data_IF_688610130044
#
_entry.id   IF_688610130044
#
_cell.length_a   1.000
_cell.length_b   1.000
_cell.length_c   1.000
_cell.angle_alpha   90.00
_cell.angle_beta   90.00
_cell.angle_gamma   90.00
#
_symmetry.space_group_name_H-M   'P 1'
#
loop_
_entity.id
_entity.type
_entity.pdbx_description
1 polymer ?
#
# COMPACT_ATOMS: atom_id res chain seq x y z
N UNK A 1 0.80 -35.92 1.00
CA UNK A 1 -0.04 -35.92 -0.05
C UNK A 1 0.01 -34.65 -0.08
N UNK A 2 0.51 -34.32 -2.06
CA UNK A 2 0.98 -32.72 -2.10
C UNK A 2 -0.82 -32.61 -3.00
N UNK A 3 -1.22 -31.71 -2.56
CA UNK A 3 -2.53 -31.22 -2.91
C UNK A 3 -2.54 -30.48 -4.39
N UNK A 4 -2.78 -30.57 -5.06
CA UNK A 4 -2.54 -30.42 -6.56
C UNK A 4 -3.91 -29.11 -7.18
N UNK A 5 -3.08 -28.00 -6.63
CA UNK A 5 -3.54 -26.50 -6.55
C UNK A 5 -4.58 -26.23 -7.51
N UNK A 6 -4.16 -26.60 -8.85
CA UNK A 6 -4.60 -25.99 -10.36
C UNK A 6 -6.24 -26.90 -10.60
N UNK A 7 -6.63 -27.82 -9.66
CA UNK A 7 -8.01 -28.21 -9.63
C UNK A 7 -8.72 -27.69 -9.30
N UNK A 8 -8.44 -27.00 -7.87
CA UNK A 8 -9.24 -26.26 -7.02
C UNK A 8 -9.75 -25.04 -7.63
N UNK A 9 -11.30 -25.23 -7.56
CA UNK A 9 -12.09 -23.97 -7.92
C UNK A 9 -11.34 -22.31 -7.19
N UNK A 10 -11.45 -20.95 -7.91
CA UNK A 10 -11.07 -19.69 -6.73
C UNK A 10 -11.95 -20.03 -5.33
N UNK A 11 -13.31 -19.85 -5.38
CA UNK A 11 -13.68 -20.51 -3.97
C UNK A 11 -13.12 -21.33 -2.84
N UNK A 12 -12.79 -22.48 -3.40
CA UNK A 12 -12.17 -23.82 -2.73
C UNK A 12 -10.88 -22.86 -2.35
N UNK A 13 -10.07 -22.02 -3.29
CA UNK A 13 -8.59 -21.51 -2.98
C UNK A 13 -8.85 -20.17 -1.58
N UNK A 14 -9.94 -19.70 -2.26
CA UNK A 14 -10.44 -18.33 -1.05
C UNK A 14 -10.44 -18.85 0.08
N UNK A 15 -11.48 -19.81 0.45
CA UNK A 15 -12.12 -20.27 1.20
C UNK A 15 -10.75 -20.90 2.42
N UNK A 16 -9.85 -22.24 1.49
CA UNK A 16 -8.66 -22.48 2.17
C UNK A 16 -7.87 -21.49 2.67
N UNK A 17 -7.66 -20.70 2.06
CA UNK A 17 -6.65 -19.71 2.56
C UNK A 17 -7.31 -18.47 3.95
N UNK A 18 -8.25 -18.25 3.89
CA UNK A 18 -9.08 -17.37 4.94
C UNK A 18 -8.65 -18.37 6.13
N UNK A 19 -9.31 -19.93 6.24
CA UNK A 19 -9.21 -20.77 7.16
C UNK A 19 -7.91 -20.76 7.40
N UNK A 20 -7.00 -20.82 6.70
CA UNK A 20 -5.39 -21.21 7.29
C UNK A 20 -4.92 -19.98 8.08
N UNK A 21 -5.18 -18.78 7.18
CA UNK A 21 -5.14 -17.35 7.97
C UNK A 21 -5.66 -17.27 9.26
N UNK A 22 -6.82 -17.39 9.39
CA UNK A 22 -7.31 -17.40 11.03
C UNK A 22 -6.49 -18.57 12.04
N UNK A 23 -6.03 -19.61 11.40
CA UNK A 23 -5.58 -20.85 12.27
C UNK A 23 -4.08 -19.74 12.50
N UNK A 24 -3.61 -19.36 11.76
CA UNK A 24 -2.13 -18.57 11.62
C UNK A 24 -2.20 -17.43 12.80
N UNK A 25 -3.07 -16.74 12.47
CA UNK A 25 -3.72 -15.83 13.39
C UNK A 25 -3.90 -15.88 15.00
N UNK A 26 -4.50 -17.46 15.29
CA UNK A 26 -4.71 -17.21 16.51
C UNK A 26 -3.70 -18.26 17.39
N UNK A 27 -2.89 -18.84 15.92
CA UNK A 27 -1.54 -19.92 16.84
C UNK A 27 -0.61 -18.42 17.17
N UNK A 28 -0.89 -17.53 16.37
CA UNK A 28 0.53 -16.25 16.30
C UNK A 28 0.41 -15.63 17.86
N UNK A 29 -1.43 -15.42 17.95
CA UNK A 29 -1.88 -15.26 19.49
C UNK A 29 -1.45 -15.78 20.75
N UNK A 30 -1.86 -17.18 20.79
CA UNK A 30 -1.42 -18.19 21.19
C UNK A 30 0.50 -18.11 21.61
N UNK A 31 1.67 -17.83 20.91
CA UNK A 31 2.85 -18.31 20.95
C UNK A 31 2.96 -16.59 21.92
N UNK A 32 2.20 -15.64 21.15
CA UNK A 32 2.79 -14.50 22.10
C UNK A 32 2.76 -14.21 23.52
N UNK A 33 1.73 -15.11 23.53
CA UNK A 33 0.97 -15.38 25.08
C UNK A 33 2.26 -15.99 25.60
N UNK A 34 2.59 -17.13 25.03
CA UNK A 34 3.26 -17.99 25.95
C UNK A 34 4.86 -17.18 25.88
N UNK A 35 5.40 -16.63 24.79
CA UNK A 35 6.66 -15.66 24.85
C UNK A 35 6.34 -14.41 26.29
N UNK A 36 5.52 -14.10 26.25
CA UNK A 36 4.70 -13.26 27.40
C UNK A 36 5.14 -13.46 28.53
N UNK A 37 4.94 -14.56 28.69
CA UNK A 37 5.21 -15.18 30.48
C UNK A 37 6.60 -16.03 30.56
N UNK A 38 7.15 -16.47 29.77
CA UNK A 38 8.41 -16.94 29.44
C UNK A 38 9.52 -15.24 29.87
N UNK A 39 9.21 -14.33 29.09
CA UNK A 39 9.59 -13.07 29.31
C UNK A 39 9.83 -12.55 31.07
N UNK A 40 8.18 -12.42 31.44
CA UNK A 40 8.05 -12.07 32.82
C UNK A 40 8.92 -13.15 33.45
N UNK A 41 8.54 -14.29 33.45
CA UNK A 41 9.90 -14.95 34.59
C UNK A 41 11.52 -14.85 34.01
N UNK A 42 11.52 -14.67 32.76
CA UNK A 42 13.13 -14.39 32.52
C UNK A 42 13.57 -12.61 33.01
N UNK A 43 12.43 -12.11 33.61
CA UNK A 43 12.93 -10.51 33.88
C UNK A 43 12.73 -10.94 35.88
N UNK A 44 11.81 -11.44 35.82
CA UNK A 44 12.22 -11.93 37.46
C UNK A 44 13.69 -12.60 37.91
N UNK A 45 14.41 -13.70 37.20
CA UNK A 45 15.19 -14.78 37.40
C UNK A 45 16.61 -13.69 36.98
N UNK A 46 16.09 -12.64 35.99
CA UNK A 46 17.96 -11.66 35.56
C UNK A 46 18.26 -10.52 36.54
N UNK A 47 17.12 -10.14 36.75
CA UNK A 47 16.76 -8.91 38.22
C UNK A 47 17.54 -9.14 39.54
N UNK A 48 17.40 -10.90 39.94
CA UNK A 48 17.53 -11.49 41.42
C UNK A 48 19.14 -12.09 40.98
N UNK A 49 19.60 -12.41 40.13
CA UNK A 49 20.95 -12.34 39.76
C UNK A 49 22.07 -11.49 38.90
N UNK A 50 21.41 -10.44 38.70
CA UNK A 50 22.24 -9.04 38.05
C UNK A 50 22.84 -9.43 36.62
N UNK A 51 22.51 -10.68 35.88
CA UNK A 51 22.34 -11.00 34.68
C UNK A 51 21.68 -10.70 33.33
N UNK A 52 22.74 -10.46 32.40
CA UNK A 52 21.51 -9.67 31.60
C UNK A 52 20.98 -11.07 30.42
N UNK A 53 21.17 -12.39 30.74
CA UNK A 53 20.69 -13.62 30.17
C UNK A 53 20.30 -14.49 31.02
N UNK A 54 19.32 -15.34 30.41
CA UNK A 54 19.10 -16.37 30.71
C UNK A 54 18.07 -17.29 29.99
N UNK A 55 18.31 -19.04 30.58
CA UNK A 55 17.57 -19.61 28.91
C UNK A 55 16.38 -20.74 29.95
N UNK A 56 15.58 -21.14 29.35
CA UNK A 56 14.21 -22.08 29.75
C UNK A 56 14.57 -23.29 29.27
N UNK A 57 14.25 -24.59 29.25
CA UNK A 57 14.53 -25.82 28.34
C UNK A 57 13.55 -26.45 28.71
N UNK A 58 13.35 -27.21 27.74
CA UNK A 58 11.66 -27.64 27.68
C UNK A 58 12.50 -29.22 27.02
N UNK A 59 11.29 -30.30 26.98
CA UNK A 59 11.91 -31.70 26.32
C UNK A 59 12.35 -31.97 24.31
N UNK A 60 11.27 -30.24 23.87
CA UNK A 60 11.85 -30.42 22.60
C UNK A 60 12.70 -29.11 22.53
N UNK A 61 12.88 -28.73 22.99
CA UNK A 61 14.46 -27.08 22.98
C UNK A 61 13.99 -26.48 23.83
N UNK A 62 14.46 -25.05 23.54
CA UNK A 62 15.02 -23.97 24.79
C UNK A 62 14.81 -22.90 24.25
N UNK A 63 14.31 -21.92 25.03
CA UNK A 63 13.53 -20.64 24.62
C UNK A 63 15.01 -19.53 25.63
N UNK A 64 16.08 -18.59 25.05
CA UNK A 64 16.70 -17.78 25.47
C UNK A 64 15.87 -16.97 25.97
N UNK A 65 16.30 -15.63 26.81
CA UNK A 65 15.97 -14.26 26.86
C UNK A 65 17.31 -13.32 27.57
N UNK A 66 17.04 -12.71 26.99
CA UNK A 66 18.39 -11.25 27.03
C UNK A 66 18.12 -9.97 27.26
N UNK A 67 18.09 -9.24 28.47
CA UNK A 67 18.23 -7.72 28.21
C UNK A 67 19.23 -6.89 27.35
N UNK A 68 18.53 -6.47 26.03
CA UNK A 68 19.27 -5.89 25.11
C UNK A 68 19.03 -4.18 24.76
N UNK A 69 20.48 -3.67 25.35
CA UNK A 69 20.46 -2.33 25.34
C UNK A 69 20.77 -1.66 24.07
N UNK A 70 19.81 -0.12 23.53
CA UNK A 70 19.82 0.58 22.46
C UNK A 70 20.77 1.43 22.90
N UNK A 71 21.74 2.08 22.07
CA UNK A 71 22.15 3.44 22.58
C UNK A 71 22.30 4.25 21.13
N UNK A 72 21.80 5.17 21.16
CA UNK A 72 21.03 6.30 20.28
C UNK A 72 22.10 7.80 20.42
N UNK A 73 23.03 8.16 19.72
CA UNK A 73 23.68 9.10 19.92
C UNK A 73 23.02 10.67 19.93
N UNK A 74 22.54 10.90 20.61
CA UNK A 74 21.74 12.34 20.97
C UNK A 74 22.33 14.02 20.76
N UNK A 75 23.96 13.69 20.77
CA UNK A 75 24.81 14.99 21.19
C UNK A 75 26.14 14.48 20.51
N UNK A 76 26.00 14.42 18.83
CA UNK A 76 27.16 14.25 18.18
C UNK A 76 28.66 14.82 18.07
N UNK A 77 28.35 16.70 18.53
CA UNK A 77 29.16 17.46 18.18
C UNK A 77 29.81 17.45 19.98
N UNK A 78 29.08 17.35 21.11
CA UNK A 78 29.81 17.05 22.24
C UNK A 78 30.45 15.85 22.09
N UNK A 79 30.31 14.33 21.67
CA UNK A 79 30.75 13.14 21.85
C UNK A 79 32.70 13.51 20.84
N UNK A 80 32.15 14.34 19.79
CA UNK A 80 33.13 14.66 18.72
C UNK A 80 34.55 15.31 20.18
N UNK A 81 33.90 16.46 20.96
CA UNK A 81 35.32 16.85 21.24
C UNK A 81 35.71 16.07 22.71
N UNK A 82 35.51 15.06 23.22
CA UNK A 82 35.68 14.12 24.13
C UNK A 82 36.27 12.80 23.40
N UNK A 83 36.11 12.43 22.24
CA UNK A 83 36.74 11.38 21.63
C UNK A 83 38.19 12.23 20.73
N UNK A 84 39.03 11.65 20.91
CA UNK A 84 39.91 11.70 19.75
C UNK A 84 39.45 11.68 17.75
N UNK A 85 40.56 12.91 17.13
CA UNK A 85 39.83 12.92 15.71
C UNK A 85 39.78 11.88 15.19
N UNK A 86 40.49 10.90 15.29
CA UNK A 86 40.64 9.60 14.64
C UNK A 86 39.97 8.27 15.16
N UNK A 87 39.95 8.68 16.43
CA UNK A 87 38.42 7.25 17.31
C UNK A 87 37.13 7.77 16.77
N UNK A 88 37.09 9.30 16.79
CA UNK A 88 35.37 9.07 16.28
C UNK A 88 35.24 8.85 14.55
N UNK A 89 36.18 9.36 13.83
CA UNK A 89 36.22 9.47 12.27
C UNK A 89 36.03 8.01 11.82
N UNK A 90 36.48 6.59 12.58
CA UNK A 90 36.54 5.54 12.12
C UNK A 90 35.44 4.78 12.48
N UNK A 91 34.73 5.46 13.96
CA UNK A 91 33.96 4.71 14.42
C UNK A 91 32.78 5.50 14.56
N UNK A 92 32.33 6.30 14.19
CA UNK A 92 31.10 7.43 13.81
C UNK A 92 31.10 7.69 12.39
N UNK A 93 29.77 6.95 11.83
CA UNK A 93 29.46 7.32 10.37
C UNK A 93 28.35 8.29 10.33
N UNK A 94 28.19 9.02 10.14
CA UNK A 94 26.93 10.05 9.40
C UNK A 94 26.35 9.15 7.88
N UNK A 95 25.30 8.88 8.17
CA UNK A 95 24.42 8.57 6.72
C UNK A 95 23.00 9.47 6.90
N UNK A 96 22.95 10.32 5.99
CA UNK A 96 21.52 11.13 5.16
C UNK A 96 21.24 10.45 4.44
N UNK A 97 19.91 10.03 4.55
CA UNK A 97 18.74 9.55 3.41
C UNK A 97 18.11 10.26 3.28
N UNK A 98 17.60 11.13 2.10
CA UNK A 98 16.84 11.82 1.40
C UNK A 98 15.17 10.88 1.15
N UNK A 99 14.19 11.07 1.79
CA UNK A 99 12.99 10.41 1.17
C UNK A 99 12.05 11.53 0.68
N UNK A 100 11.93 11.24 -0.96
CA UNK A 100 10.47 12.32 -1.42
C UNK A 100 9.62 11.37 -1.48
N UNK A 101 8.49 12.12 -0.76
CA UNK A 101 7.11 11.94 -0.26
C UNK A 101 6.34 12.42 -1.35
N UNK A 102 5.96 11.94 -2.35
CA UNK A 102 4.29 12.72 -3.58
C UNK A 102 3.59 12.36 -2.93
N UNK A 103 2.75 13.94 -3.02
CA UNK A 103 1.15 13.78 -2.66
C UNK A 103 0.07 12.51 -3.76
N UNK A 104 -1.01 12.05 -2.82
CA UNK A 104 -1.79 10.91 -3.73
C UNK A 104 -1.98 11.45 -5.10
N UNK A 105 -2.56 12.88 -5.42
CA UNK A 105 -2.98 13.31 -6.57
C UNK A 105 -1.71 13.48 -7.50
N UNK A 106 -0.30 13.85 -7.02
CA UNK A 106 0.78 14.00 -8.06
C UNK A 106 1.23 12.65 -8.40
N UNK A 107 1.17 11.78 -7.58
CA UNK A 107 1.38 10.34 -7.57
C UNK A 107 0.70 9.52 -8.68
N UNK A 108 -0.72 9.79 -8.77
CA UNK A 108 -1.34 9.25 -9.71
C UNK A 108 -1.08 9.95 -10.97
N UNK A 109 -1.04 11.02 -11.47
CA UNK A 109 -0.65 11.93 -12.39
C UNK A 109 0.33 11.60 -12.65
N UNK A 110 1.84 10.74 -12.51
CA UNK A 110 2.92 10.50 -12.99
C UNK A 110 2.69 9.35 -12.97
N UNK A 111 1.83 8.51 -12.55
CA UNK A 111 1.49 6.56 -12.92
C UNK A 111 0.28 7.12 -14.19
N UNK A 112 -0.23 8.08 -14.64
CA UNK A 112 -0.99 7.84 -15.57
C UNK A 112 -0.21 8.23 -17.06
N UNK A 113 1.19 9.04 -16.23
CA UNK A 113 1.89 9.48 -17.81
C UNK A 113 2.88 8.42 -17.90
N UNK A 114 3.47 7.48 -17.04
CA UNK A 114 4.05 6.60 -17.29
C UNK A 114 3.69 5.16 -17.48
N UNK A 115 2.50 5.31 -17.82
CA UNK A 115 1.36 4.17 -18.49
C UNK A 115 0.73 4.16 -19.35
N UNK A 116 0.87 5.44 -19.84
CA UNK A 116 -0.31 6.20 -21.27
C UNK A 116 -1.73 5.63 -20.70
N UNK A 117 -2.14 5.70 -19.83
CA UNK A 117 -3.38 5.67 -18.96
C UNK A 117 -3.83 6.57 -18.86
N UNK A 118 -4.16 7.55 -19.70
CA UNK A 118 -5.10 8.61 -19.61
C UNK A 118 -6.02 8.91 -21.43
N UNK A 119 -6.20 10.07 -21.31
CA UNK A 119 -6.91 10.40 -22.90
C UNK A 119 -7.09 11.97 -22.97
N UNK A 120 -6.90 12.60 -24.16
CA UNK A 120 -7.18 14.59 -24.03
C UNK A 120 -7.91 14.04 -25.11
N UNK A 121 -8.35 13.03 -26.11
CA UNK A 121 -9.10 12.78 -27.28
C UNK A 121 -10.71 13.27 -26.83
N UNK A 122 -11.25 13.00 -25.91
CA UNK A 122 -12.92 12.59 -25.22
C UNK A 122 -13.11 13.59 -24.46
N UNK A 123 -13.91 14.74 -23.67
CA UNK A 123 -14.44 14.89 -22.75
C UNK A 123 -15.46 14.26 -22.27
N UNK A 124 -15.90 14.31 -21.26
CA UNK A 124 -16.60 13.54 -20.28
C UNK A 124 -17.94 14.39 -20.97
N UNK A 125 -18.82 14.85 -21.36
CA UNK A 125 -19.39 15.32 -21.66
C UNK A 125 -19.79 14.54 -22.95
N UNK A 126 -18.50 14.38 -23.74
CA UNK A 126 -18.68 13.38 -25.20
C UNK A 126 -18.89 11.71 -25.12
N UNK A 127 -18.30 11.27 -23.56
CA UNK A 127 -18.57 10.25 -23.72
C UNK A 127 -20.12 10.09 -23.02
N UNK A 128 -20.46 11.11 -22.63
CA UNK A 128 -22.15 11.19 -21.92
C UNK A 128 -23.40 10.88 -22.90
N UNK A 129 -23.01 11.64 -24.39
CA UNK A 129 -23.57 11.76 -25.59
C UNK A 129 -23.75 10.70 -25.90
N UNK A 130 -22.44 9.47 -25.93
CA UNK A 130 -22.49 8.37 -26.33
C UNK A 130 -22.54 6.88 -25.52
N UNK A 131 -22.97 6.86 -24.57
CA UNK A 131 -23.43 6.39 -23.86
C UNK A 131 -24.70 5.56 -24.26
N UNK A 132 -24.84 3.96 -24.14
CA UNK A 132 -25.68 3.03 -24.73
C UNK A 132 -27.16 3.24 -23.95
N UNK A 133 -26.88 3.64 -22.73
CA UNK A 133 -28.43 4.27 -22.24
C UNK A 133 -27.64 5.85 -21.93
N UNK A 134 -28.88 6.61 -22.72
CA UNK A 134 -28.84 8.26 -22.41
C UNK A 134 -29.45 8.79 -21.41
N UNK A 135 -28.55 9.56 -20.74
CA UNK A 135 -29.12 10.22 -19.23
C UNK A 135 -30.10 11.30 -19.62
N UNK A 136 -31.08 11.45 -18.73
CA UNK A 136 -31.90 12.83 -18.75
C UNK A 136 -31.12 13.85 -17.84
N UNK A 137 -31.85 15.19 -18.62
CA UNK A 137 -30.95 16.09 -18.29
C UNK A 137 -30.14 16.15 -16.75
N UNK A 138 -31.16 15.71 -15.79
CA UNK A 138 -30.74 16.12 -14.51
C UNK A 138 -29.67 14.61 -13.69
N UNK A 139 -29.90 13.59 -14.63
CA UNK A 139 -28.72 12.40 -14.53
C UNK A 139 -27.89 13.12 -15.06
N UNK A 140 -27.55 13.37 -16.14
CA UNK A 140 -26.41 13.74 -16.91
C UNK A 140 -25.77 15.44 -15.89
N UNK A 141 -26.08 16.14 -14.80
CA UNK A 141 -25.76 16.63 -14.19
C UNK A 141 -24.99 16.31 -12.96
N UNK A 142 -25.86 15.30 -12.78
CA UNK A 142 -25.39 14.24 -11.31
C UNK A 142 -23.66 13.45 -11.94
N UNK A 143 -23.61 12.98 -13.13
CA UNK A 143 -22.87 12.00 -13.54
C UNK A 143 -21.65 13.20 -13.97
N UNK A 144 -21.91 14.31 -14.46
CA UNK A 144 -20.93 15.40 -14.66
C UNK A 144 -20.22 15.39 -13.50
N UNK A 145 -20.88 15.67 -12.31
CA UNK A 145 -20.60 15.79 -11.07
C UNK A 145 -19.56 15.06 -10.22
N UNK A 146 -20.17 13.55 -10.22
CA UNK A 146 -19.93 12.69 -8.99
C UNK A 146 -19.06 11.76 -9.92
N UNK A 147 -18.83 11.52 -11.47
CA UNK A 147 -17.87 10.53 -11.73
C UNK A 147 -16.98 10.85 -11.34
N UNK A 148 -15.48 10.13 -10.84
CA UNK A 148 -14.61 10.06 -9.95
C UNK A 148 -13.28 9.92 -10.97
N UNK A 149 -13.58 8.46 -12.01
CA UNK A 149 -12.26 7.42 -12.35
C UNK A 149 -12.18 6.98 -11.13
N UNK A 150 -12.76 5.96 -10.68
CA UNK A 150 -12.93 5.32 -9.96
C UNK A 150 -13.75 3.86 -9.84
N UNK A 151 -13.34 3.46 -10.40
CA UNK A 151 -14.11 1.70 -11.00
C UNK A 151 -15.86 1.68 -10.04
N UNK A 152 -15.20 1.36 -9.25
CA UNK A 152 -15.54 0.81 -8.24
C UNK A 152 -17.20 1.98 -7.88
N UNK A 153 -16.47 3.19 -7.82
CA UNK A 153 -17.39 4.05 -7.01
C UNK A 153 -18.47 4.46 -8.19
N UNK A 154 -17.33 4.95 -9.59
CA UNK A 154 -18.96 5.12 -11.03
C UNK A 154 -19.59 3.75 -10.91
N UNK A 155 -19.10 2.70 -11.20
CA UNK A 155 -19.80 1.51 -11.09
C UNK A 155 -21.42 1.82 -10.33
N UNK A 156 -21.18 2.24 -9.30
CA UNK A 156 -22.30 1.90 -7.93
C UNK A 156 -23.17 3.26 -8.88
N UNK A 157 -22.29 4.20 -8.86
CA UNK A 157 -23.17 5.35 -8.97
C UNK A 157 -24.12 5.65 -10.55
N UNK A 158 -23.10 4.87 -11.59
CA UNK A 158 -24.26 4.57 -13.20
C UNK A 158 -25.29 3.48 -12.47
N UNK A 159 -25.39 2.82 -11.43
CA UNK A 159 -26.24 1.56 -11.57
C UNK A 159 -27.43 2.38 -10.57
N UNK A 160 -27.33 3.45 -10.02
CA UNK A 160 -27.83 4.11 -8.80
C UNK A 160 -28.53 5.22 -10.18
N UNK A 161 -27.94 5.71 -11.01
CA UNK A 161 -28.56 6.78 -11.59
C UNK A 161 -29.58 6.29 -12.43
N UNK A 162 -29.19 4.97 -13.21
CA UNK A 162 -30.31 4.91 -14.29
C UNK A 162 -30.82 3.09 -14.30
N UNK A 163 -31.06 3.17 -11.83
CA UNK A 163 -31.87 2.42 -11.83
C UNK A 163 -31.60 0.64 -12.56
N UNK A 164 -30.42 0.33 -12.20
CA UNK A 164 -30.24 -0.94 -13.29
C UNK A 164 -28.90 -1.28 -12.45
N UNK A 165 -28.81 -2.98 -12.93
CA UNK A 165 -27.18 -3.94 -12.22
C UNK A 165 -26.78 -4.34 -13.75
N UNK A 166 -27.03 -3.25 -14.83
CA UNK A 166 -25.46 -3.59 -15.66
C UNK A 166 -24.70 -3.26 -15.60
N UNK A 167 -23.52 -3.69 -17.08
CA UNK A 167 -21.70 -3.96 -16.70
C UNK A 167 -22.13 -2.68 -17.23
N UNK A 168 -21.36 -1.86 -16.76
CA UNK A 168 -20.31 -0.41 -17.21
C UNK A 168 -18.83 -0.41 -17.48
N UNK A 169 -18.33 -1.25 -17.40
CA UNK A 169 -16.79 -1.39 -17.81
C UNK A 169 -16.27 -0.77 -18.68
N UNK A 170 -17.00 -0.64 -19.73
CA UNK A 170 -16.30 -0.05 -20.85
C UNK A 170 -16.50 1.52 -20.60
N UNK A 171 -17.43 1.89 -20.31
CA UNK A 171 -18.13 3.24 -20.23
C UNK A 171 -16.75 3.70 -18.80
N UNK A 172 -16.86 3.41 -17.50
CA UNK A 172 -16.36 3.59 -16.55
C UNK A 172 -14.87 3.11 -16.90
N UNK A 173 -14.04 2.32 -17.61
CA UNK A 173 -12.82 2.36 -18.30
C UNK A 173 -12.79 4.14 -19.31
N UNK A 174 -13.31 4.55 -19.76
CA UNK A 174 -13.20 5.97 -20.69
C UNK A 174 -13.53 6.83 -19.35
N UNK A 175 -14.33 7.12 -18.57
CA UNK A 175 -14.60 8.05 -17.69
C UNK A 175 -12.95 7.84 -16.96
N UNK A 176 -12.33 6.92 -16.46
CA UNK A 176 -11.14 6.85 -15.73
C UNK A 176 -10.05 7.63 -16.64
N UNK A 177 -10.19 7.01 -17.93
CA UNK A 177 -9.10 7.97 -18.81
C UNK A 177 -9.06 9.40 -18.99
N UNK A 178 -10.07 9.66 -18.97
CA UNK A 178 -10.41 11.09 -18.93
C UNK A 178 -10.05 11.82 -17.95
N UNK A 179 -11.16 11.34 -16.42
CA UNK A 179 -10.85 11.86 -15.95
C UNK A 179 -8.70 12.13 -15.34
N UNK A 180 -8.29 10.72 -15.32
CA UNK A 180 -6.52 11.10 -15.52
C UNK A 180 -6.43 12.00 -16.83
N UNK A 181 -6.54 12.38 -17.67
CA UNK A 181 -6.37 13.24 -18.68
C UNK A 181 -6.86 14.38 -17.87
N UNK A 182 -7.94 15.03 -17.47
CA UNK A 182 -8.11 16.20 -16.37
C UNK A 182 -7.44 16.46 -15.29
N UNK A 183 -6.63 15.84 -14.67
CA UNK A 183 -5.66 15.55 -13.45
C UNK A 183 -4.48 15.92 -14.15
N UNK A 184 -3.97 15.52 -15.10
CA UNK A 184 -3.08 15.90 -16.03
C UNK A 184 -2.86 17.01 -16.26
N UNK A 185 -3.92 17.84 -17.01
CA UNK A 185 -4.49 19.36 -17.34
C UNK A 185 -3.99 19.96 -16.39
N UNK A 186 -4.32 19.90 -14.85
CA UNK A 186 -4.37 20.26 -14.27
C UNK A 186 -3.13 20.95 -13.46
N UNK A 187 -1.88 19.70 -13.83
CA UNK A 187 -0.46 20.06 -13.44
C UNK A 187 0.03 20.34 -14.55
N UNK A 188 0.11 20.17 -15.79
CA UNK A 188 0.53 20.33 -17.06
C UNK A 188 -0.02 21.51 -17.89
N UNK A 189 -0.20 22.97 -18.00
CA UNK A 189 -0.82 23.92 -18.85
C UNK A 189 -0.61 22.94 -20.30
N UNK A 190 -1.20 23.78 -20.93
CA UNK A 190 -1.76 23.31 -22.58
C UNK A 190 -0.38 23.73 -23.42
N UNK A 191 0.37 24.23 -23.05
CA UNK A 191 1.24 25.26 -23.82
C UNK A 191 2.59 24.23 -23.25
N UNK A 192 3.08 23.41 -24.38
CA UNK A 192 3.63 21.87 -24.47
C UNK A 192 3.58 20.91 -24.01
N UNK A 193 2.43 20.82 -23.37
CA UNK A 193 1.89 19.24 -22.48
C UNK A 193 2.62 18.18 -23.62
N UNK A 194 2.66 17.74 -24.57
CA UNK A 194 3.05 16.91 -25.05
C UNK A 194 4.68 16.56 -24.65
N UNK A 195 5.42 17.64 -25.15
CA UNK A 195 6.77 18.00 -24.83
C UNK A 195 7.03 17.24 -22.92
N UNK A 196 6.25 18.12 -22.14
CA UNK A 196 6.26 17.73 -20.93
C UNK A 196 6.31 16.60 -20.36
N UNK A 197 5.36 15.74 -20.70
CA UNK A 197 5.00 14.41 -20.40
C UNK A 197 5.99 13.65 -21.26
N UNK A 198 6.54 13.54 -22.35
CA UNK A 198 7.70 13.15 -22.19
C UNK A 198 9.05 13.32 -21.79
N UNK A 199 9.43 14.66 -21.53
CA UNK A 199 10.88 14.61 -20.65
C UNK A 199 9.85 13.96 -19.12
N UNK A 200 9.06 14.18 -18.36
CA UNK A 200 8.57 13.42 -17.37
C UNK A 200 8.81 11.74 -17.30
N UNK A 201 8.31 11.27 -18.69
CA UNK A 201 8.50 10.04 -18.50
C UNK A 201 10.10 9.33 -18.33
N UNK A 202 10.87 10.00 -18.96
CA UNK A 202 12.62 9.76 -18.83
C UNK A 202 13.04 9.42 -17.13
N UNK A 203 12.14 10.61 -15.99
CA UNK A 203 12.49 11.00 -14.90
C UNK A 203 11.40 9.89 -13.95
N UNK A 204 10.62 9.21 -14.28
CA UNK A 204 10.08 7.80 -13.71
C UNK A 204 10.18 6.64 -14.41
N UNK A 205 10.21 5.70 -12.96
CA UNK A 205 9.46 4.44 -13.44
C UNK A 205 8.44 4.05 -12.15
N UNK A 206 7.92 3.13 -13.27
CA UNK A 206 6.35 2.21 -12.59
C UNK A 206 6.66 0.76 -12.25
N UNK A 207 7.19 0.77 -11.52
CA UNK A 207 7.23 -1.21 -11.12
C UNK A 207 5.73 -1.76 -10.89
N UNK A 208 5.32 -2.37 -12.12
CA UNK A 208 3.94 -3.32 -11.32
C UNK A 208 4.21 -4.47 -10.61
N UNK A 209 3.55 -5.10 -9.51
CA UNK A 209 3.69 -6.28 -8.64
C UNK A 209 2.45 -6.71 -8.35
N UNK A 210 2.53 -7.68 -8.25
CA UNK A 210 0.82 -8.53 -7.89
C UNK A 210 0.77 -8.40 -6.51
N UNK A 211 -0.07 -7.80 -5.53
CA UNK A 211 -0.68 -8.03 -4.56
C UNK A 211 -1.57 -8.91 -3.96
N UNK A 212 -1.81 -9.74 -3.02
CA UNK A 212 -2.86 -10.48 -2.93
C UNK A 212 -3.36 -9.95 -1.23
N UNK A 213 -4.30 -9.40 -1.19
CA UNK A 213 -5.04 -9.12 -0.02
C UNK A 213 -5.84 -9.67 0.52
N UNK A 214 -6.17 -10.11 2.17
CA UNK A 214 -7.59 -10.94 2.43
C UNK A 214 -8.11 -9.82 3.32
N UNK A 215 -9.56 -9.72 2.91
CA UNK A 215 -10.92 -8.96 3.31
C UNK A 215 -11.52 -10.36 3.49
N UNK A 216 -11.61 -10.32 5.07
CA UNK A 216 -12.90 -10.79 6.01
C UNK A 216 -14.28 -10.29 6.25
N UNK A 217 -15.11 -11.34 6.02
CA UNK A 217 -16.37 -10.68 6.10
C UNK A 217 -16.45 -10.76 7.70
N UNK A 218 -16.66 -9.74 8.26
CA UNK A 218 -16.74 -9.75 9.86
C UNK A 218 -18.07 -9.99 10.24
N UNK A 219 -18.41 -11.14 11.04
CA UNK A 219 -19.36 -11.52 11.63
C UNK A 219 -19.85 -10.35 12.65
#
# INVERSE_FOLDING_TARGET
>A
MKIDLSKLTDEQLVNTLIELDKVRLSTSKKIDTYKAELQSRGISLMENRSKQYCQFFGDVGSVFISDKQKLDLVNPDRLREWLSNGVYKKNVTETTETHYKLTPKLETMLKAIATDDYTFEMTLEQLLDQLHRQPDSDQRKVLLKKLTGEFDKDRKLFNSVFDTDENWEEEIYYVHKIKRGELIAKFLPDANRDKLIDELKKCIVVEASLAIGLNYETE
#
